data_IF_463507040284
#
_entry.id   IF_463507040284
#
_cell.length_a   1.000
_cell.length_b   1.000
_cell.length_c   1.000
_cell.angle_alpha   90.00
_cell.angle_beta   90.00
_cell.angle_gamma   90.00
#
_symmetry.space_group_name_H-M   'P 1'
#
loop_
_entity.id
_entity.type
_entity.pdbx_description
1 polymer ?
#
# COMPACT_ATOMS: atom_id res chain seq x y z
N UNK A 1 -20.22 -14.18 -39.69
CA UNK A 1 -19.51 -13.24 -38.86
C UNK A 1 -21.09 -13.17 -37.60
N UNK A 2 -20.66 -13.63 -36.23
CA UNK A 2 -21.64 -13.50 -35.26
C UNK A 2 -20.86 -12.45 -34.52
N UNK A 3 -21.56 -11.51 -34.88
CA UNK A 3 -21.23 -10.53 -33.58
C UNK A 3 -21.81 -10.60 -32.08
N UNK A 4 -20.59 -11.33 -31.33
CA UNK A 4 -20.49 -11.79 -30.09
C UNK A 4 -20.97 -10.35 -29.36
N UNK A 5 -22.17 -9.71 -28.75
CA UNK A 5 -22.47 -8.90 -27.87
C UNK A 5 -21.84 -9.12 -26.24
N UNK A 6 -20.74 -9.39 -25.96
CA UNK A 6 -20.72 -9.38 -24.85
C UNK A 6 -20.86 -8.57 -23.91
N UNK A 7 -22.24 -8.79 -22.95
CA UNK A 7 -23.40 -8.04 -22.95
C UNK A 7 -22.41 -7.22 -21.63
N UNK A 8 -22.37 -6.30 -20.99
CA UNK A 8 -21.57 -5.95 -19.66
C UNK A 8 -22.75 -6.21 -18.80
N UNK A 9 -22.06 -7.24 -17.93
CA UNK A 9 -23.27 -7.04 -16.79
C UNK A 9 -22.64 -5.73 -15.97
N UNK A 10 -23.71 -4.87 -15.56
CA UNK A 10 -23.19 -3.84 -14.59
C UNK A 10 -23.26 -4.36 -13.47
N UNK A 11 -21.58 -4.48 -12.91
CA UNK A 11 -21.71 -4.92 -11.30
C UNK A 11 -22.68 -3.83 -10.30
N UNK A 12 -22.50 -4.52 -9.65
CA UNK A 12 -23.27 -3.90 -8.57
C UNK A 12 -21.82 -3.12 -7.82
N UNK A 13 -22.00 -2.17 -6.76
CA UNK A 13 -20.82 -1.21 -6.46
C UNK A 13 -20.47 -1.85 -5.35
N UNK A 14 -20.68 -2.67 -4.73
CA UNK A 14 -20.06 -3.69 -3.91
C UNK A 14 -19.10 -4.57 -4.33
N UNK A 15 -19.32 -5.51 -5.12
CA UNK A 15 -18.42 -6.46 -6.35
C UNK A 15 -17.57 -5.63 -6.88
N UNK A 16 -17.77 -4.29 -7.52
CA UNK A 16 -16.47 -3.71 -8.08
C UNK A 16 -15.88 -3.34 -6.67
N UNK A 17 -16.05 -2.56 -6.08
CA UNK A 17 -14.65 -2.49 -4.51
C UNK A 17 -14.46 -4.02 -4.35
N UNK A 18 -15.00 -5.36 -4.10
CA UNK A 18 -14.87 -6.40 -3.74
C UNK A 18 -13.21 -6.75 -5.15
N UNK A 19 -13.86 -6.64 -5.91
CA UNK A 19 -12.67 -7.02 -7.34
C UNK A 19 -11.63 -5.96 -7.32
N UNK A 20 -11.48 -4.22 -6.95
CA UNK A 20 -10.56 -3.64 -7.04
C UNK A 20 -10.04 -3.74 -5.99
N UNK A 21 -10.23 -4.78 -5.15
CA UNK A 21 -9.60 -4.63 -3.44
C UNK A 21 -8.66 -5.92 -3.12
N UNK A 22 -9.14 -7.15 -4.34
CA UNK A 22 -8.43 -8.36 -4.44
C UNK A 22 -7.64 -8.12 -5.51
N UNK A 23 -7.38 -6.81 -6.37
CA UNK A 23 -6.43 -6.90 -7.16
C UNK A 23 -5.37 -5.93 -6.51
N UNK A 24 -5.48 -5.09 -5.65
CA UNK A 24 -4.76 -4.57 -4.72
C UNK A 24 -3.99 -5.02 -3.80
N UNK A 25 -4.63 -5.79 -3.09
CA UNK A 25 -4.19 -7.04 -2.40
C UNK A 25 -3.50 -8.16 -2.88
N UNK A 26 -3.66 -8.55 -3.98
CA UNK A 26 -2.21 -9.51 -4.97
C UNK A 26 -1.35 -8.97 -5.04
N UNK A 27 -0.79 -7.15 -5.19
CA UNK A 27 -0.25 -6.44 -5.22
C UNK A 27 0.89 -6.39 -3.89
N UNK A 28 0.98 -7.33 -3.47
CA UNK A 28 2.10 -7.39 -1.95
C UNK A 28 3.51 -7.11 -2.52
N UNK A 29 4.27 -6.07 -1.21
CA UNK A 29 5.51 -5.60 -1.80
C UNK A 29 6.62 -6.94 -1.56
N UNK A 30 7.20 -7.37 -2.80
CA UNK A 30 7.81 -8.45 -3.59
C UNK A 30 8.98 -8.49 -2.09
N UNK A 31 9.88 -7.38 -1.96
CA UNK A 31 11.25 -7.31 -1.73
C UNK A 31 10.75 -7.74 -0.35
N UNK A 32 9.81 -7.33 0.37
CA UNK A 32 9.52 -7.60 1.87
C UNK A 32 9.08 -9.22 2.18
N UNK A 33 8.55 -9.53 1.19
CA UNK A 33 7.98 -11.12 1.32
C UNK A 33 8.86 -12.13 0.66
N UNK A 34 10.04 -11.60 0.18
CA UNK A 34 10.99 -12.51 -0.31
C UNK A 34 12.09 -12.37 1.16
N UNK A 35 12.39 -11.17 1.71
CA UNK A 35 13.14 -11.31 3.10
C UNK A 35 12.04 -12.26 4.45
N UNK A 36 10.92 -11.95 4.41
CA UNK A 36 10.34 -12.94 5.15
C UNK A 36 10.93 -14.66 4.56
N UNK A 37 10.42 -14.96 3.56
CA UNK A 37 10.84 -16.16 3.50
C UNK A 37 12.22 -16.58 3.39
N UNK A 38 13.53 -15.81 2.71
CA UNK A 38 14.56 -16.23 3.21
C UNK A 38 14.79 -16.18 4.61
N UNK A 39 14.34 -15.70 5.62
CA UNK A 39 14.31 -15.77 7.02
C UNK A 39 14.03 -16.87 7.82
N UNK A 40 12.39 -17.22 7.11
CA UNK A 40 12.19 -18.92 7.37
C UNK A 40 13.04 -19.48 6.92
N UNK A 41 13.20 -19.82 5.34
CA UNK A 41 14.56 -20.69 5.21
C UNK A 41 15.58 -20.93 6.17
N UNK A 42 16.23 -19.56 6.23
CA UNK A 42 17.30 -19.70 7.35
C UNK A 42 17.62 -20.23 8.68
N UNK A 43 16.33 -19.68 9.24
CA UNK A 43 16.10 -20.60 10.73
C UNK A 43 15.77 -21.71 10.09
N UNK A 44 15.12 -22.54 9.57
CA UNK A 44 15.01 -23.74 9.01
C UNK A 44 16.29 -24.56 8.78
N UNK A 45 17.19 -23.97 8.20
CA UNK A 45 18.70 -24.35 7.79
C UNK A 45 19.55 -24.64 9.34
N UNK A 46 18.93 -23.59 10.28
CA UNK A 46 19.82 -22.93 11.77
C UNK A 46 19.19 -24.08 12.52
N UNK A 47 18.16 -24.75 12.73
CA UNK A 47 17.35 -25.57 13.30
C UNK A 47 17.89 -27.23 12.78
N UNK A 48 17.92 -27.55 11.36
CA UNK A 48 17.67 -28.76 10.67
C UNK A 48 19.58 -29.17 10.92
N UNK A 49 20.54 -27.93 11.07
CA UNK A 49 22.02 -27.54 11.24
C UNK A 49 22.19 -28.40 12.63
N UNK A 50 21.62 -27.48 13.93
CA UNK A 50 21.67 -27.73 15.14
C UNK A 50 21.60 -29.37 15.20
N UNK A 51 20.14 -29.62 14.50
CA UNK A 51 19.45 -31.04 14.85
C UNK A 51 20.15 -32.17 14.69
N UNK A 52 21.19 -32.10 13.37
CA UNK A 52 22.27 -32.87 12.81
C UNK A 52 23.52 -32.86 13.59
N UNK A 53 24.01 -31.79 14.31
CA UNK A 53 25.22 -31.52 14.91
C UNK A 53 24.60 -32.11 16.37
N UNK A 54 24.18 -32.02 17.06
CA UNK A 54 23.26 -32.42 18.41
C UNK A 54 23.23 -34.21 17.68
N UNK A 55 22.47 -34.81 16.47
CA UNK A 55 22.74 -36.14 16.87
C UNK A 55 23.70 -36.53 16.50
N UNK A 56 24.56 -36.41 15.72
CA UNK A 56 26.14 -36.92 15.70
C UNK A 56 26.82 -37.28 16.92
N UNK A 57 26.74 -36.06 18.01
CA UNK A 57 27.42 -35.65 18.88
C UNK A 57 26.66 -37.03 19.74
N UNK A 58 25.49 -37.03 20.24
CA UNK A 58 25.09 -38.02 20.92
C UNK A 58 25.56 -39.40 20.25
N UNK A 59 24.91 -39.89 19.30
CA UNK A 59 24.78 -41.25 18.58
C UNK A 59 25.52 -41.46 17.36
N UNK A 60 26.64 -40.67 17.01
CA UNK A 60 28.05 -40.86 16.36
C UNK A 60 29.17 -41.98 17.05
N UNK A 61 29.27 -42.72 16.32
CA UNK A 61 30.79 -43.21 16.40
C UNK A 61 31.65 -42.60 16.99
N UNK A 62 31.93 -42.46 17.95
CA UNK A 62 33.34 -42.15 19.00
C UNK A 62 35.01 -43.42 18.32
N UNK A 63 35.78 -42.14 18.16
CA UNK A 63 37.02 -43.03 17.58
C UNK A 63 38.06 -42.89 18.57
N UNK A 64 37.57 -41.72 19.68
CA UNK A 64 38.07 -41.40 20.71
C UNK A 64 37.35 -41.00 22.39
N UNK A 65 37.15 -41.33 23.43
CA UNK A 65 36.09 -40.71 24.37
C UNK A 65 36.65 -39.29 24.67
N UNK A 66 36.07 -38.44 24.39
CA UNK A 66 35.77 -37.06 24.65
C UNK A 66 36.13 -36.11 23.40
N UNK A 67 36.28 -36.78 22.21
CA UNK A 67 36.51 -36.17 21.12
C UNK A 67 34.84 -36.05 20.46
N UNK A 68 35.01 -35.17 19.58
CA UNK A 68 33.31 -34.31 18.80
C UNK A 68 33.63 -35.19 17.46
N UNK A 69 32.27 -35.42 17.51
CA UNK A 69 32.11 -36.34 16.06
C UNK A 69 32.30 -36.01 15.05
N UNK A 70 33.08 -35.31 13.86
CA UNK A 70 32.86 -34.17 12.81
C UNK A 70 31.99 -34.92 12.41
N UNK A 71 30.61 -33.77 11.66
CA UNK A 71 29.56 -33.94 11.01
C UNK A 71 30.05 -33.71 9.26
N UNK A 72 29.75 -34.95 8.42
CA UNK A 72 30.16 -35.22 7.10
C UNK A 72 29.64 -33.89 6.64
N UNK A 73 30.09 -33.22 5.68
CA UNK A 73 30.35 -32.18 5.32
C UNK A 73 28.91 -31.92 4.19
N UNK A 74 28.41 -33.41 3.41
CA UNK A 74 27.39 -33.35 2.87
C UNK A 74 25.85 -33.23 3.73
N UNK A 75 26.07 -33.22 5.12
CA UNK A 75 24.59 -32.82 5.68
C UNK A 75 25.08 -31.90 6.14
N UNK A 76 26.15 -30.99 6.07
CA UNK A 76 25.98 -29.47 5.81
C UNK A 76 25.16 -29.13 5.25
N UNK A 77 25.77 -29.24 3.34
CA UNK A 77 25.40 -29.00 2.39
C UNK A 77 23.56 -29.56 2.32
N UNK A 78 23.64 -30.18 2.85
CA UNK A 78 21.65 -30.96 2.51
C UNK A 78 21.11 -30.00 3.36
N UNK A 79 21.26 -30.27 4.23
CA UNK A 79 20.86 -28.73 5.52
C UNK A 79 20.33 -27.67 4.87
N UNK A 80 21.73 -27.01 3.84
CA UNK A 80 22.04 -25.54 3.26
C UNK A 80 20.75 -25.81 2.45
N UNK A 81 20.76 -26.63 1.23
CA UNK A 81 19.55 -26.89 0.16
C UNK A 81 18.47 -26.80 0.36
N UNK A 82 18.16 -27.97 1.52
CA UNK A 82 16.99 -27.62 2.07
C UNK A 82 16.05 -26.23 2.45
N UNK A 83 17.01 -25.56 3.44
CA UNK A 83 16.53 -23.95 3.65
C UNK A 83 16.63 -23.30 2.44
N UNK A 84 17.94 -23.06 1.55
CA UNK A 84 17.35 -22.19 0.09
C UNK A 84 15.91 -22.72 -0.76
N UNK A 85 16.16 -24.19 -0.76
CA UNK A 85 14.69 -24.47 -1.40
C UNK A 85 13.34 -24.01 -1.01
N UNK A 86 13.66 -23.88 0.72
CA UNK A 86 12.01 -23.13 1.35
C UNK A 86 11.74 -22.52 1.34
N UNK A 87 13.19 -21.43 1.59
CA UNK A 87 13.51 -19.51 1.15
C UNK A 87 12.67 -19.54 -0.47
N UNK A 88 13.40 -19.58 -1.41
CA UNK A 88 13.82 -19.01 -2.52
C UNK A 88 11.90 -20.09 -3.19
N UNK A 89 12.17 -21.67 -3.06
CA UNK A 89 11.27 -22.09 -3.73
C UNK A 89 9.72 -21.50 -3.15
N UNK A 90 9.71 -21.39 -1.75
CA UNK A 90 8.57 -20.79 -0.96
C UNK A 90 7.80 -19.27 -1.69
N UNK A 91 8.93 -18.47 -2.18
CA UNK A 91 8.87 -17.21 -2.69
C UNK A 91 8.40 -17.58 -3.93
N UNK A 92 9.11 -18.01 -5.09
CA UNK A 92 8.58 -18.49 -6.21
C UNK A 92 7.02 -18.80 -6.51
N UNK A 93 6.62 -19.64 -5.79
CA UNK A 93 5.44 -20.34 -5.56
C UNK A 93 4.40 -19.19 -4.87
N UNK A 94 4.83 -17.99 -4.01
CA UNK A 94 3.91 -17.54 -3.68
C UNK A 94 3.74 -16.28 -4.60
N UNK A 95 5.04 -15.76 -5.54
CA UNK A 95 5.00 -14.84 -6.45
C UNK A 95 3.59 -15.27 -7.96
N UNK A 96 3.88 -16.63 -8.32
CA UNK A 96 3.22 -17.40 -8.90
C UNK A 96 1.53 -17.31 -8.84
N UNK A 97 1.30 -17.52 -7.56
CA UNK A 97 -0.01 -17.15 -6.86
C UNK A 97 -0.19 -15.97 -6.98
N UNK A 98 0.10 -15.01 -6.43
CA UNK A 98 0.16 -13.48 -6.18
C UNK A 98 -0.09 -13.02 -7.68
N UNK A 99 0.66 -13.17 -9.25
CA UNK A 99 0.50 -13.20 -9.99
C UNK A 99 -0.87 -13.63 -10.57
N UNK A 100 -1.13 -15.13 -10.30
CA UNK A 100 -2.42 -15.55 -10.29
C UNK A 100 -3.81 -15.00 -10.41
N UNK A 101 -3.57 -14.65 -8.86
CA UNK A 101 -4.74 -13.80 -8.47
C UNK A 101 -5.13 -12.63 -8.92
N UNK A 102 -3.98 -11.76 -9.15
CA UNK A 102 -3.90 -10.25 -10.34
C UNK A 102 -4.24 -10.41 -11.53
N UNK A 103 -3.67 -11.95 -11.81
CA UNK A 103 -4.77 -11.69 -13.58
C UNK A 103 -6.15 -12.14 -13.37
N UNK A 104 -6.74 -12.83 -12.22
CA UNK A 104 -8.13 -13.28 -12.15
C UNK A 104 -9.02 -12.25 -11.36
N UNK A 105 -8.19 -11.30 -10.63
CA UNK A 105 -9.03 -10.30 -10.21
C UNK A 105 -9.10 -9.00 -11.88
N UNK A 106 -7.91 -8.85 -12.60
CA UNK A 106 -7.83 -7.93 -13.72
C UNK A 106 -8.94 -8.70 -14.66
N UNK A 107 -9.62 -9.93 -14.67
CA UNK A 107 -10.30 -10.44 -15.41
C UNK A 107 -11.68 -10.00 -15.01
N UNK A 108 -12.24 -10.25 -13.54
CA UNK A 108 -13.35 -9.34 -13.08
C UNK A 108 -13.41 -8.44 -13.75
N UNK A 109 -12.49 -7.51 -13.07
CA UNK A 109 -12.70 -5.99 -13.30
C UNK A 109 -13.13 -5.68 -14.99
N UNK A 110 -12.31 -6.18 -15.76
CA UNK A 110 -12.75 -6.33 -16.79
C UNK A 110 -14.00 -6.55 -17.52
N UNK A 111 -14.58 -7.48 -16.77
CA UNK A 111 -15.59 -8.27 -17.45
C UNK A 111 -16.86 -7.19 -16.84
N UNK A 112 -16.93 -6.15 -16.00
CA UNK A 112 -17.29 -5.12 -15.78
C UNK A 112 -17.85 -3.71 -16.31
N UNK A 113 -16.58 -4.07 -17.29
CA UNK A 113 -16.11 -2.87 -18.23
C UNK A 113 -15.12 -1.94 -17.82
N UNK A 114 -14.56 -1.97 -16.13
CA UNK A 114 -13.60 -1.63 -15.81
C UNK A 114 -11.92 -1.72 -16.29
N UNK A 115 -10.75 -1.01 -16.60
CA UNK A 115 -9.80 -0.89 -16.95
C UNK A 115 -9.00 -1.34 -15.50
N UNK A 116 -8.32 -2.34 -15.10
CA UNK A 116 -7.50 -2.76 -13.89
C UNK A 116 -6.55 -1.96 -13.64
N UNK A 117 -5.81 -1.20 -15.12
CA UNK A 117 -4.71 -0.67 -14.63
C UNK A 117 -4.90 0.80 -15.01
N UNK A 118 -5.97 1.38 -14.81
CA UNK A 118 -6.77 2.73 -14.85
C UNK A 118 -7.79 2.57 -13.82
N UNK A 119 -7.71 2.87 -12.84
CA UNK A 119 -8.50 2.79 -12.03
C UNK A 119 -9.36 4.28 -11.87
N UNK A 120 -8.94 5.39 -12.20
CA UNK A 120 -9.48 6.56 -12.28
C UNK A 120 -10.25 7.01 -13.55
N UNK A 121 -10.15 5.74 -14.87
CA UNK A 121 -10.61 5.92 -15.91
C UNK A 121 -12.15 6.33 -16.10
N UNK A 122 -12.65 6.06 -15.01
CA UNK A 122 -14.09 6.84 -14.70
C UNK A 122 -14.31 7.45 -13.59
N UNK A 123 -13.51 8.16 -13.31
CA UNK A 123 -13.30 9.27 -12.18
C UNK A 123 -12.90 8.79 -10.79
N UNK A 124 -13.09 9.69 -9.74
CA UNK A 124 -12.59 8.86 -8.06
C UNK A 124 -13.30 8.16 -7.38
N UNK A 125 -14.92 7.93 -8.20
CA UNK A 125 -15.29 6.97 -7.36
C UNK A 125 -15.16 5.29 -6.91
N UNK A 126 -14.05 5.33 -7.14
CA UNK A 126 -13.54 3.93 -6.71
C UNK A 126 -13.16 4.19 -5.18
N UNK A 127 -12.33 5.11 -5.17
CA UNK A 127 -12.02 5.69 -4.14
C UNK A 127 -12.68 6.42 -3.06
N UNK A 128 -12.49 5.97 -1.54
CA UNK A 128 -12.46 6.66 -0.11
C UNK A 128 -12.18 8.17 -0.38
N UNK A 129 -12.68 8.84 0.30
CA UNK A 129 -12.44 10.53 1.11
C UNK A 129 -11.44 10.04 1.85
N UNK A 130 -11.05 9.09 3.01
CA UNK A 130 -10.28 9.15 3.77
C UNK A 130 -8.53 8.34 3.01
N UNK A 131 -8.72 7.81 1.73
CA UNK A 131 -7.87 7.16 0.91
C UNK A 131 -7.47 8.36 -0.17
N UNK A 132 -8.07 9.21 -0.45
CA UNK A 132 -7.85 10.23 -1.80
C UNK A 132 -6.99 11.33 -0.26
N UNK A 133 -7.53 11.83 0.75
CA UNK A 133 -6.91 12.47 1.62
C UNK A 133 -5.28 11.77 1.96
N UNK A 134 -5.37 10.42 1.82
CA UNK A 134 -3.90 10.21 2.96
C UNK A 134 -3.03 10.20 1.24
N UNK A 135 -3.75 9.60 0.16
CA UNK A 135 -2.70 9.85 -1.25
C UNK A 135 -2.93 11.41 -1.44
N UNK A 136 -3.58 12.57 -1.44
CA UNK A 136 -3.27 14.18 -1.77
C UNK A 136 -1.96 14.31 -0.68
N UNK A 137 -2.31 13.81 0.35
CA UNK A 137 -0.85 14.66 1.54
C UNK A 137 0.12 13.43 1.07
N UNK A 138 0.32 12.38 1.01
CA UNK A 138 1.40 12.06 0.04
C UNK A 138 2.02 13.09 -0.71
N UNK A 139 1.09 13.13 -1.57
CA UNK A 139 1.71 14.33 -3.03
C UNK A 139 2.22 15.19 -2.52
N UNK A 140 1.20 15.93 -1.70
CA UNK A 140 2.45 17.17 -1.41
C UNK A 140 4.11 16.71 -0.15
N UNK A 141 4.18 15.89 -0.14
CA UNK A 141 5.41 15.28 0.23
C UNK A 141 6.40 14.93 -0.36
N UNK A 142 6.23 14.40 -1.41
CA UNK A 142 6.79 14.07 -2.69
C UNK A 142 7.75 15.18 -3.27
N UNK A 143 8.75 15.04 -3.05
CA UNK A 143 10.09 15.94 -4.17
C UNK A 143 9.28 15.82 -5.15
N UNK A 144 9.92 16.37 -6.43
CA UNK A 144 9.44 16.73 -8.15
C UNK A 144 10.18 15.96 -8.41
N UNK A 145 9.54 15.04 -9.17
CA UNK A 145 9.71 13.45 -9.83
C UNK A 145 8.55 12.65 -10.40
N UNK A 146 8.96 11.53 -11.39
CA UNK A 146 8.33 11.10 -11.51
C UNK A 146 7.15 10.26 -10.78
N UNK A 147 6.80 10.32 -10.20
CA UNK A 147 6.02 9.58 -8.55
C UNK A 147 5.19 10.73 -8.84
N UNK A 148 5.46 11.72 -8.69
CA UNK A 148 4.74 13.22 -8.85
C UNK A 148 4.03 13.12 -9.46
N UNK A 149 4.24 13.58 -10.61
CA UNK A 149 3.42 13.47 -12.39
C UNK A 149 3.05 12.18 -12.13
N UNK A 150 3.29 10.76 -12.14
CA UNK A 150 2.56 10.20 -12.04
C UNK A 150 1.07 10.04 -11.29
N UNK A 151 0.99 10.47 -10.06
CA UNK A 151 0.18 11.23 -8.69
C UNK A 151 -0.93 12.20 -9.53
N UNK A 152 -0.22 13.52 -10.04
CA UNK A 152 -0.88 14.22 -10.55
C UNK A 152 -1.81 13.54 -11.94
N UNK A 153 -1.40 12.90 -12.97
CA UNK A 153 -2.14 12.08 -14.35
C UNK A 153 -2.64 11.15 -13.79
N UNK A 154 -2.89 10.55 -12.35
CA UNK A 154 -3.61 9.43 -12.16
C UNK A 154 -4.93 9.85 -11.30
N UNK A 155 -4.55 11.09 -10.59
CA UNK A 155 -5.69 11.38 -9.66
C UNK A 155 -6.03 12.86 -9.87
N UNK A 156 -5.38 13.31 -10.96
CA UNK A 156 -6.06 14.94 -11.00
C UNK A 156 -5.47 15.89 -10.12
N UNK A 157 -4.32 15.46 -8.66
CA UNK A 157 -3.96 16.72 -8.12
C UNK A 157 -3.26 17.37 -8.45
N UNK A 158 -3.23 19.17 -7.57
CA UNK A 158 -2.39 19.95 -8.76
C UNK A 158 -1.52 20.47 -7.11
N UNK A 159 -0.82 21.24 -6.99
CA UNK A 159 -0.02 21.74 -6.12
C UNK A 159 -1.03 23.13 -5.45
N UNK A 160 -1.65 23.55 -6.54
CA UNK A 160 -2.64 25.11 -6.19
C UNK A 160 -3.93 24.81 -5.65
N UNK A 161 -4.11 22.84 -5.54
CA UNK A 161 -5.65 22.93 -5.28
C UNK A 161 -5.45 23.34 -4.03
N UNK A 162 -7.24 23.75 -3.90
CA UNK A 162 -7.80 24.14 -2.38
C UNK A 162 -7.27 24.13 -0.97
N UNK A 163 -6.72 22.64 -1.71
CA UNK A 163 -6.08 21.89 -0.43
C UNK A 163 -4.65 22.25 0.20
N UNK A 164 -4.14 23.17 -0.83
CA UNK A 164 -3.15 24.09 -0.62
C UNK A 164 -2.93 24.84 1.22
N UNK A 165 -4.43 25.17 1.78
CA UNK A 165 -4.27 25.91 3.18
C UNK A 165 -3.53 24.44 3.97
N UNK A 166 -3.45 23.80 3.30
CA UNK A 166 -2.91 22.43 4.32
C UNK A 166 -3.58 21.16 4.83
N UNK A 167 -3.17 20.20 4.81
CA UNK A 167 -4.61 19.28 5.59
C UNK A 167 -5.30 18.95 6.60
N UNK A 168 -5.04 20.79 7.00
CA UNK A 168 -5.90 20.91 8.20
C UNK A 168 -7.37 21.29 7.71
N UNK A 169 -7.72 21.93 6.36
CA UNK A 169 -8.81 22.26 6.00
C UNK A 169 -10.05 21.44 5.68
N UNK A 170 -9.96 19.72 5.55
CA UNK A 170 -10.67 18.83 4.95
C UNK A 170 -10.74 17.94 5.43
N UNK A 171 -11.95 17.30 6.06
CA UNK A 171 -12.06 16.28 6.58
C UNK A 171 -13.38 15.27 5.36
N UNK A 172 -13.11 13.84 6.01
CA UNK A 172 -14.05 13.12 5.03
C UNK A 172 -15.45 13.20 5.25
N UNK A 173 -16.29 13.18 4.05
CA UNK A 173 -18.00 13.38 4.03
C UNK A 173 -18.30 14.91 4.81
N UNK A 174 -17.37 16.23 4.03
CA UNK A 174 -17.58 17.21 4.27
C UNK A 174 -17.75 17.93 2.89
N UNK A 175 -18.92 18.88 3.10
CA UNK A 175 -18.11 19.55 1.66
C UNK A 175 -17.40 20.40 1.04
N UNK A 176 -16.60 20.43 1.70
CA UNK A 176 -14.79 21.04 1.07
C UNK A 176 -14.36 19.59 0.75
N UNK A 177 -14.44 18.26 1.29
CA UNK A 177 -14.07 17.21 0.54
C UNK A 177 -14.65 16.55 -0.93
N UNK A 178 -16.08 16.99 -0.99
CA UNK A 178 -16.81 16.86 -2.47
C UNK A 178 -16.41 18.00 -3.06
N UNK A 179 -16.46 19.54 -2.95
CA UNK A 179 -15.78 20.10 -3.65
C UNK A 179 -13.89 19.98 -3.96
N UNK A 180 -13.31 19.46 -3.74
CA UNK A 180 -11.99 18.69 -4.04
C UNK A 180 -12.10 17.52 -4.81
N UNK A 181 -12.91 16.88 -4.88
CA UNK A 181 -13.59 15.88 -5.42
C UNK A 181 -13.55 16.03 -7.44
N UNK A 182 -14.50 16.66 -7.08
CA UNK A 182 -15.08 17.57 -8.16
C UNK A 182 -13.94 18.50 -8.77
N UNK A 183 -12.66 19.37 -8.15
CA UNK A 183 -11.79 19.67 -8.48
C UNK A 183 -11.17 18.68 -9.39
N UNK A 184 -10.89 17.57 -8.37
CA UNK A 184 -9.80 16.57 -9.55
C UNK A 184 -10.47 15.89 -10.37
N UNK A 185 -11.98 15.73 -10.21
CA UNK A 185 -12.21 15.13 -11.32
C UNK A 185 -12.22 16.13 -12.71
N UNK A 186 -12.44 17.21 -12.51
CA UNK A 186 -12.48 18.41 -13.45
C UNK A 186 -10.95 17.96 -14.34
N UNK A 187 -10.06 18.13 -13.23
CA UNK A 187 -8.70 18.29 -13.76
C UNK A 187 -8.28 17.06 -14.83
N UNK A 188 -8.81 15.81 -14.08
CA UNK A 188 -8.52 14.45 -14.91
C UNK A 188 -9.33 14.62 -16.69
N UNK A 189 -10.54 15.09 -16.53
CA UNK A 189 -10.95 15.31 -17.74
C UNK A 189 -10.57 16.72 -18.44
N UNK A 190 -9.62 17.93 -17.95
CA UNK A 190 -9.35 18.15 -18.70
C UNK A 190 -7.87 17.96 -19.47
N UNK A 191 -7.14 17.18 -18.58
CA UNK A 191 -6.44 16.25 -19.08
C UNK A 191 -6.52 15.78 -19.85
N UNK A 192 -7.64 15.14 -20.11
CA UNK A 192 -8.39 13.68 -21.41
C UNK A 192 -8.27 14.59 -22.40
N UNK A 193 -9.20 15.83 -22.38
CA UNK A 193 -9.59 16.45 -23.80
C UNK A 193 -8.86 17.48 -23.96
N UNK A 194 -7.37 18.04 -23.51
CA UNK A 194 -6.88 18.91 -24.17
C UNK A 194 -5.34 18.44 -25.12
N UNK A 195 -5.42 17.10 -25.32
CA UNK A 195 -4.58 16.60 -26.07
C UNK A 195 -5.11 16.43 -27.20
N UNK A 196 -3.68 16.56 -28.29
CA UNK A 196 -3.99 15.99 -29.66
C UNK A 196 -3.23 14.70 -30.08
N UNK A 197 -2.92 14.46 -30.94
CA UNK A 197 -2.68 12.93 -31.39
C UNK A 197 -1.81 12.44 -29.92
N UNK A 198 -0.86 13.00 -29.03
CA UNK A 198 -0.36 12.89 -28.18
C UNK A 198 -1.15 12.80 -26.82
N UNK A 199 -2.20 13.06 -26.36
CA UNK A 199 -2.79 12.81 -25.63
C UNK A 199 -2.80 11.47 -24.86
N UNK A 200 -1.84 11.54 -23.99
CA UNK A 200 -1.27 10.30 -23.63
C UNK A 200 -2.02 9.60 -22.41
N UNK A 201 -2.64 8.60 -23.02
CA UNK A 201 -3.56 8.04 -21.82
C UNK A 201 -3.38 7.61 -20.97
N UNK A 202 -4.22 7.98 -20.10
CA UNK A 202 -4.13 7.75 -18.59
C UNK A 202 -3.31 6.71 -17.95
N UNK A 203 -1.95 6.60 -17.19
CA UNK A 203 -0.90 6.07 -16.82
C UNK A 203 -1.24 5.43 -16.47
N UNK A 204 -0.78 3.71 -16.31
CA UNK A 204 -0.86 2.63 -16.07
C UNK A 204 -0.58 2.18 -14.72
N UNK A 205 -1.52 2.22 -14.26
CA UNK A 205 -0.77 0.97 -12.52
C UNK A 205 -0.36 -0.30 -12.95
N UNK A 206 0.56 -0.79 -13.06
CA UNK A 206 1.02 -1.72 -13.18
C UNK A 206 1.52 -2.63 -11.76
N UNK A 207 1.08 -3.95 -11.40
CA UNK A 207 1.83 -4.50 -10.66
C UNK A 207 2.70 -4.33 -9.70
N UNK A 208 3.86 -3.76 -10.25
CA UNK A 208 5.03 -3.18 -9.50
C UNK A 208 4.55 -2.14 -9.27
N UNK A 209 3.98 -1.22 -9.76
CA UNK A 209 3.92 0.43 -9.41
C UNK A 209 2.63 0.41 -8.26
N UNK A 210 1.68 -0.52 -8.15
CA UNK A 210 0.85 -0.73 -7.05
C UNK A 210 1.47 -1.54 -5.83
N UNK A 211 2.66 -2.32 -6.06
CA UNK A 211 3.19 -2.89 -4.66
C UNK A 211 4.14 -1.60 -4.31
N UNK A 212 5.02 -1.22 -4.90
CA UNK A 212 5.92 -0.13 -4.60
C UNK A 212 4.84 1.14 -4.08
N UNK A 213 3.48 1.78 -4.70
CA UNK A 213 3.52 2.70 -4.64
C UNK A 213 1.72 2.82 -3.85
N UNK A 214 1.20 1.77 -3.63
CA UNK A 214 -0.11 1.71 -2.99
C UNK A 214 -1.27 2.57 -3.59
N UNK A 215 -1.41 2.58 -5.10
CA UNK A 215 -2.38 3.19 -5.56
C UNK A 215 -4.02 3.28 -5.94
N UNK A 216 -4.26 2.02 -5.82
CA UNK A 216 -4.83 1.49 -6.12
C UNK A 216 -6.36 0.94 -5.11
N UNK A 217 -7.79 1.43 -5.55
CA UNK A 217 -8.87 1.86 -4.59
C UNK A 217 -8.35 0.62 -3.61
N UNK A 218 -9.03 0.75 -2.10
CA UNK A 218 -8.77 -0.04 -1.42
C UNK A 218 -10.24 -0.27 -0.83
N UNK A 219 -11.31 -1.09 -0.10
CA UNK A 219 -11.59 -1.36 0.48
C UNK A 219 -12.08 -0.82 1.88
N UNK A 220 -12.24 0.27 2.20
CA UNK A 220 -12.61 1.52 3.69
C UNK A 220 -13.49 0.36 4.63
N UNK A 221 -13.02 -0.82 5.27
CA UNK A 221 -13.19 -1.09 6.07
C UNK A 221 -12.69 -0.38 7.48
N UNK A 222 -13.37 -0.51 8.64
CA UNK A 222 -13.06 0.64 9.96
C UNK A 222 -11.70 0.82 10.37
N UNK A 223 -10.63 -0.07 10.19
CA UNK A 223 -9.31 -0.29 9.96
C UNK A 223 -8.62 0.11 9.16
N UNK A 224 -8.90 0.07 8.10
CA UNK A 224 -7.99 1.10 6.86
C UNK A 224 -9.02 2.53 6.86
N UNK A 225 -10.04 2.84 7.48
CA UNK A 225 -10.20 4.20 7.66
C UNK A 225 -9.38 4.73 8.86
N UNK A 226 -9.24 4.10 9.80
CA UNK A 226 -8.54 4.81 11.12
C UNK A 226 -6.75 4.87 10.19
N UNK A 227 -6.53 3.60 9.75
CA UNK A 227 -4.91 4.01 8.89
C UNK A 227 -4.74 4.97 7.99
N UNK A 228 -5.88 5.35 6.94
CA UNK A 228 -5.78 6.63 6.01
C UNK A 228 -5.87 7.52 7.08
N UNK A 229 -6.56 7.95 7.72
CA UNK A 229 -6.79 9.30 8.72
C UNK A 229 -5.76 9.41 9.60
N UNK A 230 -5.38 8.04 10.21
CA UNK A 230 -3.85 8.40 10.83
C UNK A 230 -2.73 8.81 9.89
N UNK A 231 -2.47 8.82 8.85
CA UNK A 231 -1.98 8.90 8.60
C UNK A 231 -1.48 10.42 6.92
N UNK A 232 -2.58 10.65 6.86
CA UNK A 232 -3.04 12.52 6.28
C UNK A 232 -3.30 13.28 7.93
N UNK A 233 -3.43 13.14 8.82
CA UNK A 233 -3.23 13.83 10.14
C UNK A 233 -1.94 13.81 10.55
N UNK A 234 -0.93 12.82 10.65
CA UNK A 234 0.30 12.47 10.93
C UNK A 234 0.92 13.81 9.51
N UNK A 235 0.99 13.30 8.25
CA UNK A 235 1.58 14.60 7.94
C UNK A 235 1.36 15.90 8.15
N UNK A 236 -0.68 16.09 8.22
CA UNK A 236 -0.35 17.54 8.80
C UNK A 236 0.06 17.74 9.81
N UNK A 237 0.30 17.14 10.89
CA UNK A 237 1.17 17.23 12.11
C UNK A 237 2.04 17.41 11.86
N UNK A 238 2.88 16.96 11.34
CA UNK A 238 4.76 16.89 10.77
C UNK A 238 4.62 18.15 9.94
N UNK A 239 3.98 18.89 9.13
CA UNK A 239 3.86 20.02 8.50
C UNK A 239 3.69 20.88 9.41
N UNK A 240 2.56 21.03 10.15
CA UNK A 240 2.47 21.86 11.02
C UNK A 240 3.82 22.43 12.45
N UNK A 241 3.87 21.28 12.68
CA UNK A 241 5.43 21.08 13.71
C UNK A 241 6.87 21.95 12.88
N UNK A 242 6.49 21.66 11.70
CA UNK A 242 7.85 22.58 10.70
C UNK A 242 7.68 23.84 10.38
N UNK A 243 6.27 24.20 10.28
CA UNK A 243 6.09 25.88 10.08
C UNK A 243 6.03 26.55 11.35
N UNK A 244 5.07 26.14 12.54
CA UNK A 244 4.91 26.49 13.08
C UNK A 244 5.64 26.36 14.88
N UNK A 245 6.38 25.61 15.01
CA UNK A 245 7.29 24.71 16.18
C UNK A 245 7.05 23.57 16.48
N UNK A 246 8.01 22.93 16.74
CA UNK A 246 7.84 21.64 17.56
C UNK A 246 7.17 21.22 18.78
N UNK A 247 6.75 22.49 19.95
CA UNK A 247 5.93 22.88 20.76
C UNK A 247 4.88 22.58 20.46
N UNK A 248 3.68 21.89 20.35
CA UNK A 248 2.67 22.14 20.77
C UNK A 248 2.06 22.78 21.75
N UNK A 249 2.08 23.34 22.85
CA UNK A 249 1.75 23.99 23.70
C UNK A 249 1.70 25.45 23.57
N UNK A 250 3.00 25.87 22.42
CA UNK A 250 2.99 27.45 21.82
C UNK A 250 2.50 27.89 20.71
N UNK A 251 1.83 26.68 20.20
CA UNK A 251 0.74 26.80 19.21
C UNK A 251 -0.09 27.95 19.25
N UNK A 252 -0.49 28.24 20.12
CA UNK A 252 -1.51 29.55 20.21
C UNK A 252 -0.48 30.86 19.87
N UNK A 253 0.69 30.62 20.05
CA UNK A 253 1.37 32.34 19.22
C UNK A 253 1.72 31.94 18.23
N UNK A 254 2.26 31.20 17.57
CA UNK A 254 2.68 31.11 16.52
C UNK A 254 1.81 30.18 15.48
N UNK A 255 0.65 29.89 15.38
CA UNK A 255 -0.40 29.44 14.59
C UNK A 255 -1.00 30.33 14.15
N UNK A 256 -1.35 31.13 12.94
CA UNK A 256 -3.01 31.52 12.82
C UNK A 256 -4.26 31.60 13.75
N UNK A 257 -4.96 32.18 13.95
CA UNK A 257 -5.93 32.41 14.56
C UNK A 257 -6.75 31.11 13.70
N UNK A 258 -6.82 31.43 12.76
CA UNK A 258 -7.85 31.05 11.95
C UNK A 258 -7.50 29.20 11.71
N UNK A 259 -6.31 29.13 11.68
CA UNK A 259 -5.76 27.93 11.57
C UNK A 259 -5.47 27.27 13.09
N UNK A 260 -5.58 27.98 14.34
CA UNK A 260 -5.23 26.99 15.47
C UNK A 260 -6.53 25.99 15.85
N UNK A 261 -7.10 25.95 15.67
CA UNK A 261 -8.68 25.23 15.83
C UNK A 261 -8.33 23.71 14.85
N UNK A 262 -8.17 23.96 13.61
CA UNK A 262 -7.67 22.92 12.59
C UNK A 262 -6.21 21.93 12.94
N UNK A 263 -5.60 23.02 13.34
CA UNK A 263 -4.29 22.31 14.12
C UNK A 263 -4.25 21.44 15.42
N UNK A 264 -5.01 21.93 16.53
CA UNK A 264 -5.51 21.38 17.60
C UNK A 264 -6.24 20.17 16.93
N UNK A 265 -7.63 20.06 16.59
CA UNK A 265 -8.01 19.27 15.90
C UNK A 265 -7.13 17.95 15.46
N UNK A 266 -6.40 18.38 14.85
CA UNK A 266 -5.85 17.00 13.92
C UNK A 266 -4.63 16.41 14.62
N UNK A 267 -4.00 17.16 16.02
CA UNK A 267 -3.16 16.90 16.63
C UNK A 267 -3.86 15.77 17.37
N UNK A 268 -5.55 16.30 18.19
CA UNK A 268 -5.64 14.73 18.53
C UNK A 268 -6.32 13.94 18.35
N UNK A 269 -6.98 13.93 16.72
CA UNK A 269 -7.34 12.99 15.88
C UNK A 269 -6.03 11.72 15.97
N UNK A 270 -4.96 12.54 15.49
CA UNK A 270 -3.97 11.41 14.97
C UNK A 270 -3.88 11.05 16.56
N UNK A 271 -3.69 11.54 18.20
CA UNK A 271 -3.28 10.93 19.24
C UNK A 271 -4.51 9.63 19.37
N UNK A 272 -6.01 10.20 19.01
CA UNK A 272 -6.68 9.55 19.47
C UNK A 272 -6.93 8.20 18.30
N UNK A 273 -6.50 8.20 17.23
CA UNK A 273 -6.70 6.92 16.69
C UNK A 273 -5.38 6.20 16.53
N UNK A 274 -3.94 7.14 16.85
CA UNK A 274 -2.84 6.33 17.32
C UNK A 274 -3.77 5.24 18.47
N UNK A 275 -4.22 5.99 19.59
CA UNK A 275 -4.71 4.97 21.10
C UNK A 275 -5.39 4.33 20.75
N UNK A 276 -6.38 4.05 19.67
CA UNK A 276 -7.58 3.45 19.29
C UNK A 276 -6.57 2.10 18.13
N UNK A 277 -6.11 2.42 17.88
CA UNK A 277 -5.10 1.47 16.67
C UNK A 277 -4.09 0.89 18.13
N UNK A 278 -3.52 1.33 19.07
CA UNK A 278 -2.70 0.59 19.95
C UNK A 278 -3.45 -0.08 20.72
N UNK A 279 -4.77 0.13 21.59
CA UNK A 279 -5.94 -0.76 22.32
C UNK A 279 -6.66 -2.06 21.51
N UNK A 280 -6.94 -2.12 20.03
CA UNK A 280 -6.89 -3.12 19.54
C UNK A 280 -5.82 -4.47 19.20
N UNK A 281 -5.89 -5.28 19.48
CA UNK A 281 -4.96 -6.23 19.38
C UNK A 281 -5.53 -6.82 17.93
N UNK A 282 -4.29 -7.22 17.40
CA UNK A 282 -3.94 -7.79 15.78
C UNK A 282 -5.25 -8.88 16.13
N UNK A 283 -6.56 -8.40 15.45
CA UNK A 283 -7.11 -9.94 14.89
C UNK A 283 -6.61 -10.32 13.87
N UNK A 284 -5.86 -11.16 14.02
CA UNK A 284 -4.78 -12.22 12.78
C UNK A 284 -6.28 -12.97 11.51
#
# INVERSE_FOLDING_TARGET
>A
MLVERTGTASFGTAEERIAWEGLASSCVQPFRRLGAFLILGFTVFVATTTAVVLFYNLFGARVIEGQGVSVPPEAFYASMAVGLFLGLGGYLVWILKSLRSYKAFSRVLRRGGLDPKRPTAHGLKAYSDEQLLALRSRYENLADGRLKILMEKTFGFHADDSFSLGPLSVLPKTFEMDALRVEWEANLILSSVGGGEDSEARPEISWWAESRHNLLPRRTDEMRRLLFALQYTKDSVRTLKRRYGYRSDHWHTTVPEGKLWDAVRDLEEARRIQAVLNRRPYVR
#
